data_IF_392543339864
#
_entry.id   IF_392543339864
#
_cell.length_a   1.000
_cell.length_b   1.000
_cell.length_c   1.000
_cell.angle_alpha   90.00
_cell.angle_beta   90.00
_cell.angle_gamma   90.00
#
_symmetry.space_group_name_H-M   'P 1'
#
loop_
_entity.id
_entity.type
_entity.pdbx_description
1 polymer ?
#
# COMPACT_ATOMS: atom_id res chain seq x y z
N UNK A 1 4.01 4.38 10.96
CA UNK A 1 3.26 4.21 10.13
C UNK A 1 3.49 4.70 8.77
N UNK A 2 3.78 4.13 7.64
CA UNK A 2 4.41 4.07 6.90
C UNK A 2 3.25 5.47 5.76
N UNK A 3 3.97 6.56 5.78
CA UNK A 3 3.10 7.56 4.76
C UNK A 3 2.84 6.95 3.19
N UNK A 4 2.09 8.30 2.26
CA UNK A 4 1.65 7.25 1.15
C UNK A 4 2.84 7.56 0.37
N UNK A 5 3.49 8.51 0.31
CA UNK A 5 4.82 8.83 -0.36
C UNK A 5 6.13 7.43 -0.06
N UNK A 6 6.36 7.22 1.07
CA UNK A 6 7.14 5.83 1.88
C UNK A 6 6.70 4.67 0.62
N UNK A 7 5.06 4.40 0.91
CA UNK A 7 4.71 3.32 0.12
C UNK A 7 4.28 3.60 -1.65
N UNK A 8 4.79 4.66 -2.15
CA UNK A 8 4.68 4.85 -3.37
C UNK A 8 5.91 4.43 -4.07
N UNK A 9 7.16 5.35 -3.19
CA UNK A 9 8.67 4.95 -3.54
C UNK A 9 8.89 3.29 -3.25
N UNK A 10 8.36 2.43 -2.30
CA UNK A 10 8.72 1.00 -1.90
C UNK A 10 8.11 0.56 -3.18
N UNK A 11 6.98 0.70 -4.18
CA UNK A 11 6.31 0.01 -4.96
C UNK A 11 6.98 0.47 -6.39
N UNK A 12 7.53 1.63 -6.40
CA UNK A 12 8.77 2.06 -7.85
C UNK A 12 9.98 1.34 -7.74
N UNK A 13 10.18 1.07 -6.66
CA UNK A 13 11.35 0.31 -6.30
C UNK A 13 11.31 -1.42 -6.62
N UNK A 14 10.06 -1.71 -6.22
CA UNK A 14 9.48 -3.26 -6.66
C UNK A 14 9.76 -3.52 -7.87
N UNK A 15 8.82 -2.30 -8.66
CA UNK A 15 8.77 -2.50 -9.63
C UNK A 15 9.96 -2.62 -10.51
N UNK A 16 11.11 -1.34 -10.29
CA UNK A 16 12.20 -1.95 -10.87
C UNK A 16 12.93 -2.86 -10.75
N UNK A 17 12.58 -3.22 -9.81
CA UNK A 17 13.89 -4.90 -9.58
C UNK A 17 13.16 -5.90 -10.23
N UNK A 18 11.82 -5.71 -10.28
CA UNK A 18 10.94 -6.73 -11.29
C UNK A 18 11.17 -6.82 -12.86
N UNK A 19 11.09 -5.63 -13.15
CA UNK A 19 11.86 -5.58 -15.04
C UNK A 19 13.25 -5.98 -15.00
N UNK A 20 14.17 -5.65 -13.87
CA UNK A 20 15.17 -6.01 -13.52
C UNK A 20 15.54 -7.72 -13.75
N UNK A 21 14.82 -8.51 -13.21
CA UNK A 21 14.63 -9.54 -13.14
C UNK A 21 14.11 -10.41 -14.44
N UNK A 22 12.99 -9.62 -14.89
CA UNK A 22 12.61 -9.97 -16.16
C UNK A 22 13.69 -10.05 -17.48
N UNK A 23 14.11 -9.30 -17.38
CA UNK A 23 15.49 -9.36 -18.53
C UNK A 23 16.05 -9.72 -18.00
N UNK A 24 16.45 -10.68 -17.08
CA UNK A 24 17.71 -11.36 -16.68
C UNK A 24 17.15 -12.66 -17.17
N UNK A 25 15.67 -12.91 -16.96
CA UNK A 25 14.93 -14.13 -17.49
C UNK A 25 14.96 -14.72 -18.94
N UNK A 26 14.78 -13.44 -19.46
CA UNK A 26 14.63 -12.97 -20.77
C UNK A 26 16.13 -13.65 -21.57
N UNK A 27 17.15 -13.52 -21.17
CA UNK A 27 18.05 -14.39 -21.76
C UNK A 27 18.45 -15.82 -21.13
N UNK A 28 17.72 -16.04 -19.99
CA UNK A 28 17.61 -17.47 -19.73
C UNK A 28 17.12 -18.21 -18.62
N UNK A 29 16.91 -19.27 -18.84
CA UNK A 29 15.86 -19.41 -17.24
C UNK A 29 16.81 -19.62 -16.09
N UNK A 30 16.36 -18.99 -15.73
CA UNK A 30 17.31 -19.43 -13.84
C UNK A 30 16.15 -19.44 -12.59
N UNK A 31 16.19 -20.84 -12.07
CA UNK A 31 14.99 -21.01 -11.20
C UNK A 31 15.44 -20.04 -10.04
N UNK A 32 16.81 -19.78 -9.36
CA UNK A 32 16.65 -18.57 -8.14
C UNK A 32 16.51 -16.91 -8.54
N UNK A 33 16.44 -16.86 -10.06
CA UNK A 33 16.37 -15.78 -10.44
C UNK A 33 14.51 -15.83 -10.49
N UNK A 34 14.30 -16.72 -11.27
CA UNK A 34 12.53 -16.60 -11.42
C UNK A 34 11.78 -16.71 -9.73
N UNK A 35 12.67 -17.37 -8.67
CA UNK A 35 11.87 -17.67 -7.57
C UNK A 35 11.71 -15.64 -6.98
N UNK A 36 12.82 -15.19 -6.96
CA UNK A 36 12.79 -13.67 -7.05
C UNK A 36 11.63 -13.17 -7.59
N UNK A 37 11.85 -13.28 -8.55
CA UNK A 37 10.41 -12.59 -8.97
C UNK A 37 9.08 -12.95 -8.50
N UNK A 38 8.91 -14.12 -8.34
CA UNK A 38 7.96 -14.28 -7.83
C UNK A 38 7.48 -13.90 -6.66
N UNK A 39 8.72 -13.65 -5.60
CA UNK A 39 8.38 -13.35 -4.28
C UNK A 39 8.07 -11.54 -4.57
N UNK A 40 8.82 -10.73 -5.24
CA UNK A 40 9.08 -9.25 -5.85
C UNK A 40 7.88 -9.12 -6.53
N UNK A 41 6.45 -9.83 -7.13
CA UNK A 41 4.77 -9.54 -7.43
C UNK A 41 4.02 -9.56 -6.36
N UNK A 42 4.72 -10.68 -5.64
CA UNK A 42 4.01 -11.28 -4.46
C UNK A 42 4.12 -10.05 -3.27
N UNK A 43 4.95 -9.10 -3.30
CA UNK A 43 5.59 -7.82 -2.14
C UNK A 43 4.88 -6.89 -3.41
N UNK A 44 4.77 -6.72 -4.14
CA UNK A 44 4.37 -5.26 -5.67
C UNK A 44 3.12 -5.62 -4.52
N UNK A 45 1.87 -7.02 -4.83
CA UNK A 45 1.11 -6.74 -4.79
C UNK A 45 0.45 -6.50 -2.90
N UNK A 46 1.11 -6.98 -1.89
CA UNK A 46 0.98 -6.22 -0.40
C UNK A 46 1.13 -4.93 -0.52
N UNK A 47 2.37 -4.43 -1.35
CA UNK A 47 2.01 -2.72 -1.59
C UNK A 47 0.98 -1.90 -1.92
N UNK A 48 0.38 -2.56 -3.02
CA UNK A 48 -0.43 -2.37 -3.80
C UNK A 48 -1.64 -1.92 -2.30
N UNK A 49 -2.23 -2.85 -1.62
CA UNK A 49 -2.90 -3.32 -0.62
C UNK A 49 -2.90 -2.46 0.77
N UNK A 50 -1.63 -2.05 1.24
CA UNK A 50 -1.05 -1.43 2.21
C UNK A 50 -1.32 0.16 1.41
N UNK A 51 -1.05 0.77 -0.18
CA UNK A 51 -1.34 2.07 -0.61
C UNK A 51 -2.85 2.14 -0.34
N UNK A 52 -3.83 1.25 -1.14
CA UNK A 52 -5.48 1.40 -1.13
C UNK A 52 -5.94 1.35 0.18
N UNK A 53 -5.17 0.52 1.46
CA UNK A 53 -5.37 0.44 2.90
C UNK A 53 -4.96 2.30 3.46
N UNK A 54 -3.72 2.58 3.05
CA UNK A 54 -3.24 4.14 3.41
C UNK A 54 -4.31 5.16 2.72
N UNK A 55 -4.31 5.03 1.80
CA UNK A 55 -5.37 6.36 0.77
C UNK A 55 -6.26 5.78 1.87
N UNK A 56 -7.45 4.99 1.97
CA UNK A 56 -8.45 5.09 2.57
C UNK A 56 -8.87 6.14 3.62
N UNK A 57 -7.24 5.94 4.83
CA UNK A 57 -7.34 6.40 5.85
C UNK A 57 -6.69 7.54 5.78
N UNK A 58 -6.11 8.27 4.66
CA UNK A 58 -5.30 9.60 4.80
C UNK A 58 -6.68 9.92 4.36
N UNK A 59 -7.65 9.76 3.12
CA UNK A 59 -8.84 10.59 2.86
C UNK A 59 -9.82 10.29 3.75
N UNK A 60 -10.23 9.73 4.67
CA UNK A 60 -11.22 9.24 5.26
C UNK A 60 -10.94 9.79 6.95
N UNK A 61 -9.69 9.18 7.29
CA UNK A 61 -9.44 9.74 8.72
C UNK A 61 -9.68 8.39 9.20
N UNK A 62 -9.50 8.55 10.73
CA UNK A 62 -9.22 7.19 11.36
C UNK A 62 -10.77 7.05 11.98
N UNK A 63 -11.39 5.72 11.64
CA UNK A 63 -12.82 5.35 11.78
C UNK A 63 -13.39 5.88 13.22
N UNK A 64 -12.85 6.02 14.54
CA UNK A 64 -12.77 6.13 15.64
C UNK A 64 -12.75 7.53 16.19
N UNK A 65 -12.41 8.23 15.21
CA UNK A 65 -11.86 9.92 15.40
C UNK A 65 -13.59 10.31 14.20
N UNK A 66 -13.96 10.05 13.32
CA UNK A 66 -15.50 10.01 12.90
C UNK A 66 -16.53 9.94 13.49
N UNK A 67 -16.33 8.68 14.31
CA UNK A 67 -17.60 7.99 15.33
C UNK A 67 -17.61 9.17 16.17
N UNK A 68 -17.08 9.57 17.23
CA UNK A 68 -16.05 10.75 18.17
C UNK A 68 -16.76 11.61 17.66
N UNK A 69 -16.20 12.35 16.84
CA UNK A 69 -16.88 14.17 15.87
C UNK A 69 -18.33 13.68 15.47
N UNK A 70 -18.85 12.55 14.84
CA UNK A 70 -20.28 12.39 14.78
C UNK A 70 -21.19 12.16 16.12
N UNK A 71 -20.72 12.03 17.46
CA UNK A 71 -21.33 11.93 18.46
C UNK A 71 -21.45 12.93 19.12
N UNK A 72 -20.41 14.08 18.71
CA UNK A 72 -20.05 15.16 19.65
C UNK A 72 -21.18 16.34 19.10
N UNK A 73 -21.42 16.27 17.99
CA UNK A 73 -22.26 16.91 16.93
C UNK A 73 -23.50 16.40 17.31
N UNK A 74 -24.08 15.49 17.52
CA UNK A 74 -25.57 14.95 17.77
C UNK A 74 -25.42 15.46 19.75
N UNK A 75 -24.32 16.04 20.19
CA UNK A 75 -24.55 16.28 21.19
C UNK A 75 -25.17 17.68 21.64
N UNK A 76 -24.16 18.35 20.81
CA UNK A 76 -24.30 19.90 20.38
C UNK A 76 -25.72 20.42 19.56
N UNK A 77 -26.01 19.06 19.06
CA UNK A 77 -27.84 19.22 18.46
C UNK A 77 -28.81 19.11 19.40
N UNK A 78 -28.64 17.99 20.16
CA UNK A 78 -29.60 17.87 21.61
C UNK A 78 -29.47 18.89 23.08
N UNK A 79 -28.35 19.57 22.64
CA UNK A 79 -28.08 20.70 23.86
C UNK A 79 -28.42 22.18 23.41
N UNK A 80 -28.56 22.46 21.90
CA UNK A 80 -29.57 23.65 21.28
C UNK A 80 -31.44 23.83 21.57
#
# INVERSE_FOLDING_TARGET
MKTLDDIKLEIERATERRAELLHVLAEGHDAVVAAEHAQVEEEIARLWDEYRAARVHSRFGDRDVIIKRARLEERLERAA
#
